data_IF_202824307813
#
_entry.id   IF_202824307813
#
_cell.length_a   1.000
_cell.length_b   1.000
_cell.length_c   1.000
_cell.angle_alpha   90.00
_cell.angle_beta   90.00
_cell.angle_gamma   90.00
#
_symmetry.space_group_name_H-M   'P 1'
#
loop_
_entity.id
_entity.type
_entity.pdbx_description
1 polymer ?
#
# COMPACT_ATOMS: atom_id res chain seq x y z
N UNK A 1 14.87 1.18 -13.16
CA UNK A 1 14.86 1.87 -13.71
C UNK A 1 15.24 3.87 -13.33
N UNK A 2 15.48 4.28 -12.69
CA UNK A 2 15.63 5.46 -12.66
C UNK A 2 16.33 6.61 -13.13
N UNK A 3 15.77 7.72 -13.48
CA UNK A 3 15.90 8.71 -14.48
C UNK A 3 15.84 10.11 -13.49
N UNK A 4 16.22 11.33 -14.08
CA UNK A 4 16.04 12.39 -13.46
C UNK A 4 16.60 13.95 -14.69
N UNK A 5 15.52 14.88 -14.81
CA UNK A 5 15.71 15.61 -15.67
C UNK A 5 15.49 17.18 -15.20
N UNK A 6 16.27 17.62 -14.44
CA UNK A 6 16.53 19.09 -13.70
C UNK A 6 16.02 18.91 -12.32
N UNK A 7 14.97 19.06 -11.93
CA UNK A 7 13.99 19.43 -10.99
C UNK A 7 12.75 18.01 -11.04
N UNK A 8 12.70 17.39 -11.97
CA UNK A 8 11.80 16.12 -12.22
C UNK A 8 13.27 14.43 -12.17
N UNK A 9 12.32 14.18 -11.13
CA UNK A 9 13.27 12.49 -10.83
C UNK A 9 12.02 11.24 -11.22
N UNK A 10 12.27 10.44 -12.10
CA UNK A 10 11.61 9.58 -12.12
C UNK A 10 12.11 8.32 -11.70
N UNK A 11 11.02 6.76 -11.52
CA UNK A 11 11.66 5.41 -11.38
C UNK A 11 10.70 4.67 -11.74
N UNK A 12 10.88 3.74 -12.21
CA UNK A 12 10.29 2.73 -13.03
C UNK A 12 11.03 1.27 -12.10
N UNK A 13 10.18 0.58 -11.91
CA UNK A 13 10.48 -1.00 -11.49
C UNK A 13 9.15 -1.70 -11.95
N UNK A 14 9.77 -3.39 -11.68
CA UNK A 14 8.95 -4.15 -11.56
C UNK A 14 9.56 -5.40 -11.01
N UNK A 15 8.81 -6.41 -10.43
CA UNK A 15 8.97 -7.40 -9.72
C UNK A 15 8.12 -8.62 -10.21
N UNK A 16 8.30 -9.42 -9.78
CA UNK A 16 7.96 -10.81 -10.47
C UNK A 16 8.38 -11.90 -9.07
N UNK A 17 6.84 -12.48 -8.71
CA UNK A 17 6.85 -13.79 -7.30
C UNK A 17 6.55 -14.74 -8.14
N UNK A 18 7.55 -15.52 -7.93
CA UNK A 18 6.91 -17.20 -8.36
C UNK A 18 6.37 -18.01 -7.19
N UNK A 19 4.63 -18.28 -7.15
CA UNK A 19 4.56 -19.09 -5.87
C UNK A 19 5.09 -20.70 -5.82
N UNK A 20 5.23 -20.97 -4.64
CA UNK A 20 5.60 -22.66 -4.64
C UNK A 20 3.84 -23.49 -5.13
N UNK A 21 4.04 -24.71 -5.74
CA UNK A 21 3.12 -25.24 -5.94
C UNK A 21 2.16 -25.74 -5.27
N UNK A 22 2.53 -25.81 -3.62
CA UNK A 22 1.40 -26.00 -2.23
C UNK A 22 1.11 -24.38 -2.03
N UNK A 23 0.90 -23.69 -2.94
CA UNK A 23 0.62 -22.02 -2.41
C UNK A 23 -1.06 -21.96 -2.67
N UNK A 24 -1.91 -21.30 -1.60
CA UNK A 24 -3.41 -20.59 -2.01
C UNK A 24 -3.58 -19.79 -3.08
N UNK A 25 -2.22 -18.74 -3.44
CA UNK A 25 -2.28 -18.48 -4.92
C UNK A 25 -1.58 -19.56 -5.67
N UNK A 26 -2.31 -19.37 -7.23
CA UNK A 26 -1.96 -20.23 -7.97
C UNK A 26 -0.82 -19.52 -9.49
N UNK A 27 -1.57 -17.84 -9.38
CA UNK A 27 -0.92 -17.38 -9.97
C UNK A 27 0.14 -16.56 -9.86
N UNK A 28 0.96 -17.19 -10.53
CA UNK A 28 2.45 -15.75 -10.41
C UNK A 28 2.31 -14.44 -9.95
N UNK A 29 3.00 -13.87 -9.62
CA UNK A 29 3.14 -12.42 -9.17
C UNK A 29 3.75 -11.79 -9.71
N UNK A 30 3.30 -10.36 -10.18
CA UNK A 30 3.65 -9.30 -11.03
C UNK A 30 3.04 -8.07 -9.81
N UNK A 31 4.07 -7.23 -10.00
CA UNK A 31 3.80 -5.69 -9.66
C UNK A 31 4.60 -5.00 -10.39
N UNK A 32 4.16 -3.82 -10.71
CA UNK A 32 4.86 -2.56 -11.54
C UNK A 32 4.73 -1.33 -10.88
N UNK A 33 5.64 -0.72 -11.35
CA UNK A 33 5.55 0.77 -10.36
C UNK A 33 6.43 1.75 -11.31
N UNK A 34 5.10 2.85 -11.05
CA UNK A 34 6.05 3.96 -11.62
C UNK A 34 5.64 5.45 -10.80
N UNK A 35 6.85 6.02 -11.00
CA UNK A 35 6.76 6.99 -9.85
C UNK A 35 7.94 7.65 -10.16
N UNK A 36 7.60 9.18 -8.89
CA UNK A 36 8.25 10.50 -9.42
C UNK A 36 7.68 11.34 -8.68
N UNK A 37 9.26 12.44 -8.33
CA UNK A 37 8.82 13.90 -7.82
C UNK A 37 9.11 15.12 -8.94
N UNK A 38 8.77 16.10 -8.24
CA UNK A 38 9.12 17.36 -8.85
C UNK A 38 9.35 18.20 -7.67
N UNK A 39 10.50 18.89 -7.99
CA UNK A 39 10.44 19.84 -6.63
C UNK A 39 10.71 21.12 -7.21
N UNK A 40 9.75 22.16 -7.06
CA UNK A 40 9.01 23.60 -6.70
C UNK A 40 9.79 24.60 -6.19
N UNK A 41 11.15 24.25 -5.59
CA UNK A 41 11.76 24.88 -4.71
C UNK A 41 10.86 25.27 -3.36
N UNK A 42 9.49 25.56 -3.71
CA UNK A 42 9.02 25.94 -2.11
C UNK A 42 8.19 24.68 -1.27
N UNK A 43 8.19 23.64 -2.44
CA UNK A 43 7.58 22.21 -1.86
C UNK A 43 8.11 20.99 -2.86
N UNK A 44 8.53 20.05 -2.23
CA UNK A 44 8.53 18.86 -3.00
C UNK A 44 6.62 17.99 -3.14
N UNK A 45 6.72 17.60 -4.51
CA UNK A 45 5.53 16.75 -4.54
C UNK A 45 5.90 15.21 -5.20
N UNK A 46 5.64 14.43 -5.19
CA UNK A 46 6.11 13.03 -5.12
C UNK A 46 4.25 11.95 -5.47
N UNK A 47 4.36 10.77 -6.48
CA UNK A 47 3.52 10.63 -6.77
C UNK A 47 3.82 9.10 -7.25
N UNK A 48 3.51 8.00 -7.00
CA UNK A 48 3.64 6.92 -7.27
C UNK A 48 2.26 6.23 -7.41
N UNK A 49 2.27 5.23 -8.89
CA UNK A 49 1.31 4.01 -9.60
C UNK A 49 1.85 3.27 -9.40
N UNK A 50 1.19 1.82 -8.76
CA UNK A 50 1.46 0.85 -8.86
C UNK A 50 0.20 0.13 -9.83
N UNK A 51 0.84 -1.18 -10.46
CA UNK A 51 0.00 -2.33 -11.06
C UNK A 51 0.09 -3.74 -10.33
N UNK A 52 -0.53 -4.56 -9.54
CA UNK A 52 -0.51 -5.45 -9.14
C UNK A 52 -1.35 -6.91 -9.76
N UNK A 53 -0.76 -7.80 -9.71
CA UNK A 53 -1.90 -8.76 -10.36
C UNK A 53 -0.99 -10.34 -9.50
N UNK A 54 -1.99 -11.38 -8.99
CA UNK A 54 -1.26 -12.41 -8.87
C UNK A 54 -0.37 -12.55 -7.16
N UNK A 55 -0.64 -11.19 -6.73
CA UNK A 55 0.05 -11.32 -5.14
C UNK A 55 -0.96 -11.13 -3.71
N UNK A 56 -0.32 -11.78 -2.69
CA UNK A 56 -0.52 -12.06 -1.51
C UNK A 56 -0.98 -11.36 -0.76
N UNK A 57 -0.64 -10.19 -1.09
CA UNK A 57 -0.84 -8.81 -0.25
C UNK A 57 -1.14 -7.77 -1.08
N UNK A 58 -2.17 -7.11 -0.78
CA UNK A 58 -2.76 -5.83 -0.96
C UNK A 58 -4.05 -5.14 -0.34
N UNK A 59 -4.66 -4.04 -0.46
CA UNK A 59 -5.28 -3.09 0.14
C UNK A 59 -5.23 -3.06 1.36
N UNK A 60 -4.22 -3.51 2.50
CA UNK A 60 -4.54 -3.60 3.48
C UNK A 60 -4.50 -5.06 4.06
N UNK A 61 -5.09 -6.05 3.32
CA UNK A 61 -4.98 -7.32 3.52
C UNK A 61 -3.97 -8.41 3.25
N UNK A 62 -4.21 -9.31 3.93
CA UNK A 62 -2.45 -10.39 4.15
C UNK A 62 -3.24 -12.08 3.81
N UNK A 63 -3.29 -12.24 2.45
CA UNK A 63 -3.90 -13.72 2.45
C UNK A 63 -3.24 -14.87 3.47
N UNK A 64 -2.40 -15.10 3.97
CA UNK A 64 -1.47 -15.49 5.17
C UNK A 64 -2.04 -14.91 6.39
N UNK A 65 -1.96 -14.07 7.11
CA UNK A 65 -2.43 -13.61 8.08
C UNK A 65 -3.89 -13.43 8.47
N UNK A 66 -4.86 -12.59 7.65
CA UNK A 66 -6.05 -12.23 7.71
C UNK A 66 -6.71 -13.27 7.19
N UNK A 67 -7.12 -13.81 6.25
CA UNK A 67 -7.90 -14.58 5.62
C UNK A 67 -7.27 -16.40 5.37
N UNK A 68 -5.73 -16.51 6.41
CA UNK A 68 -6.27 -18.47 6.40
C UNK A 68 -6.26 -18.74 7.57
N UNK A 69 -5.98 -17.75 8.86
CA UNK A 69 -6.06 -18.57 10.01
C UNK A 69 -6.91 -18.99 10.86
N UNK A 70 -8.21 -18.51 10.07
CA UNK A 70 -9.46 -19.68 11.19
C UNK A 70 -9.84 -20.71 9.50
N UNK A 71 -9.04 -21.79 9.79
CA UNK A 71 -9.53 -23.00 9.39
C UNK A 71 -10.44 -22.98 7.58
N UNK A 72 -10.06 -21.70 7.19
CA UNK A 72 -10.14 -22.10 5.03
C UNK A 72 -8.85 -22.73 4.83
N UNK A 73 -8.35 -23.63 5.43
CA UNK A 73 -7.21 -25.01 4.36
C UNK A 73 -7.20 -25.24 3.32
N UNK A 74 -8.68 -25.07 2.82
CA UNK A 74 -8.94 -25.61 1.28
C UNK A 74 -9.51 -24.49 0.17
N UNK A 75 -8.91 -23.03 0.32
CA UNK A 75 -9.54 -22.67 -0.64
C UNK A 75 -8.34 -21.93 -1.50
N UNK A 76 -8.54 -21.82 -2.85
CA UNK A 76 -7.23 -21.48 -4.00
C UNK A 76 -7.87 -20.23 -4.23
N UNK A 77 -6.90 -19.52 -5.06
CA UNK A 77 -6.92 -18.11 -5.42
C UNK A 77 -5.85 -18.07 -6.20
N UNK A 78 -6.40 -16.92 -7.34
CA UNK A 78 -5.24 -16.31 -8.44
C UNK A 78 -4.67 -15.37 -7.38
N UNK A 79 -5.23 -14.43 -6.48
CA UNK A 79 -4.45 -13.52 -5.98
C UNK A 79 -5.05 -12.41 -6.10
N UNK A 80 -4.37 -11.10 -4.96
CA UNK A 80 -4.78 -9.73 -5.68
C UNK A 80 -4.45 -9.71 -6.71
N UNK A 81 -5.68 -8.50 -7.52
CA UNK A 81 -5.28 -7.63 -8.69
C UNK A 81 -6.06 -6.46 -8.58
N UNK A 82 -5.05 -5.48 -9.09
CA UNK A 82 -5.56 -4.11 -8.90
C UNK A 82 -4.74 -3.02 -9.23
N UNK A 83 -4.67 -1.86 -8.50
CA UNK A 83 -3.76 -1.24 -8.59
C UNK A 83 -3.90 0.17 -7.53
N UNK A 84 -2.75 0.77 -7.21
CA UNK A 84 -2.83 1.38 -5.86
C UNK A 84 -1.98 2.99 -6.15
N UNK A 85 -2.55 4.13 -6.01
CA UNK A 85 -2.03 5.40 -5.93
C UNK A 85 -1.51 6.34 -4.53
N UNK A 86 -0.44 6.66 -4.69
CA UNK A 86 0.28 7.29 -4.00
C UNK A 86 0.74 8.87 -3.70
N UNK A 87 0.07 9.79 -3.52
CA UNK A 87 0.63 11.32 -3.76
C UNK A 87 0.97 11.62 -2.37
N UNK A 88 2.00 12.60 -1.85
CA UNK A 88 2.35 13.31 -1.13
C UNK A 88 3.25 14.77 -1.50
N UNK A 89 3.27 15.26 -0.55
CA UNK A 89 4.93 16.44 -0.48
C UNK A 89 5.28 16.84 0.41
N UNK A 90 6.52 17.14 0.50
CA UNK A 90 7.23 17.71 1.82
C UNK A 90 7.45 19.26 1.11
N UNK A 91 6.81 19.70 2.46
CA UNK A 91 7.24 21.27 2.36
C UNK A 91 7.72 21.69 3.47
N UNK A 92 8.84 22.64 3.25
CA UNK A 92 9.99 23.09 4.75
C UNK A 92 9.01 24.58 5.67
N UNK A 93 8.74 24.47 6.41
CA UNK A 93 8.02 25.42 7.06
C UNK A 93 8.32 25.17 8.63
N UNK A 94 8.53 26.61 9.50
CA UNK A 94 8.38 26.95 10.38
C UNK A 94 9.91 26.33 11.31
N UNK A 95 11.23 26.09 10.04
CA UNK A 95 12.71 25.66 10.24
C UNK A 95 12.02 24.34 11.10
N UNK A 96 11.48 23.52 10.05
CA UNK A 96 11.34 21.93 9.54
C UNK A 96 10.47 21.82 8.75
N UNK A 97 10.47 20.36 8.27
CA UNK A 97 9.57 20.10 6.92
C UNK A 97 8.37 19.08 7.71
N UNK A 98 6.98 19.72 6.67
CA UNK A 98 5.99 19.28 7.08
C UNK A 98 6.00 18.17 5.81
N UNK A 99 5.70 16.87 6.04
CA UNK A 99 5.07 15.98 5.33
C UNK A 99 4.05 15.54 5.24
N UNK A 100 2.94 15.46 3.80
CA UNK A 100 1.85 14.77 4.19
C UNK A 100 1.71 13.76 2.75
N UNK A 101 1.12 12.89 3.09
CA UNK A 101 0.80 11.74 1.77
C UNK A 101 -0.39 11.46 2.12
N UNK A 102 -1.36 11.06 0.76
CA UNK A 102 -2.54 10.16 0.85
C UNK A 102 -2.39 8.97 -0.51
N UNK A 103 -2.87 7.70 0.15
CA UNK A 103 -3.05 5.97 -0.37
C UNK A 103 -4.30 5.85 -0.99
N UNK A 104 -4.59 5.64 -1.85
CA UNK A 104 -5.72 4.65 -2.19
C UNK A 104 -4.83 3.26 -3.38
N UNK A 105 -5.85 2.29 -2.97
CA UNK A 105 -5.24 1.54 -3.37
C UNK A 105 -6.78 0.50 -3.50
N UNK A 106 -7.06 0.21 -5.06
CA UNK A 106 -8.45 -0.79 -5.56
C UNK A 106 -8.11 -1.57 -6.19
N UNK A 107 -8.92 -3.17 -5.52
CA UNK A 107 -8.47 -4.26 -6.37
C UNK A 107 -9.29 -5.31 -5.80
N UNK A 108 -9.28 -6.59 -6.36
CA UNK A 108 -10.45 -8.04 -6.22
C UNK A 108 -8.77 -8.98 -5.62
N UNK A 109 -9.19 -9.91 -4.74
CA UNK A 109 -8.49 -11.08 -4.44
C UNK A 109 -9.63 -12.05 -5.72
N UNK A 110 -9.18 -12.35 -6.59
CA UNK A 110 -9.84 -12.94 -7.77
C UNK A 110 -9.53 -14.64 -7.81
N UNK A 111 -10.73 -15.20 -8.43
CA UNK A 111 -11.43 -16.41 -8.30
C UNK A 111 -10.37 -17.39 -7.16
N UNK A 112 -11.74 -16.87 -5.99
CA UNK A 112 -11.54 -17.74 -4.79
C UNK A 112 -12.20 -18.78 -4.83
N UNK A 113 -12.10 -19.99 -4.89
CA UNK A 113 -13.10 -21.03 -5.13
C UNK A 113 -12.18 -22.67 -3.97
N UNK A 114 -13.32 -23.29 -3.40
CA UNK A 114 -13.35 -24.59 -2.76
C UNK A 114 -13.29 -25.69 -4.39
N UNK A 115 -14.41 -25.59 -4.88
CA UNK A 115 -14.55 -26.30 -5.40
C UNK A 115 -14.56 -25.72 -7.26
N UNK A 116 -13.40 -25.69 -8.20
CA UNK A 116 -13.77 -24.95 -9.41
C UNK A 116 -14.92 -24.72 -10.08
N UNK A 117 -15.59 -24.88 -9.71
CA UNK A 117 -16.78 -24.38 -10.71
C UNK A 117 -17.61 -23.54 -9.70
N UNK A 118 -17.26 -22.90 -8.75
CA UNK A 118 -17.55 -21.92 -8.06
C UNK A 118 -17.21 -20.67 -7.54
N UNK A 119 -16.41 -20.07 -8.41
CA UNK A 119 -15.34 -19.35 -8.82
C UNK A 119 -16.03 -17.75 -8.25
N UNK A 120 -15.40 -17.02 -7.59
CA UNK A 120 -16.26 -15.47 -7.18
C UNK A 120 -14.83 -14.98 -6.72
N UNK A 121 -15.09 -13.23 -6.92
CA UNK A 121 -14.10 -12.11 -6.56
C UNK A 121 -14.69 -11.75 -5.31
N UNK A 122 -14.02 -11.30 -4.59
CA UNK A 122 -13.74 -10.21 -3.76
C UNK A 122 -13.31 -9.25 -3.96
N UNK A 123 -13.94 -7.85 -3.65
CA UNK A 123 -13.67 -6.23 -3.81
C UNK A 123 -12.47 -6.11 -2.47
N UNK A 124 -11.60 -5.24 -2.77
CA UNK A 124 -10.58 -5.09 -1.35
C UNK A 124 -10.53 -3.39 -2.15
N UNK A 125 -10.68 -2.92 -1.12
CA UNK A 125 -9.72 -1.37 -1.30
C UNK A 125 -9.46 -0.55 0.08
N UNK A 126 -8.31 0.10 -0.02
CA UNK A 126 -7.50 0.77 1.11
C UNK A 126 -7.58 2.45 0.68
N UNK A 127 -7.67 2.89 1.74
CA UNK A 127 -7.87 4.80 1.88
C UNK A 127 -6.61 4.69 3.13
N UNK A 128 -5.84 5.97 2.86
CA UNK A 128 -4.78 6.18 3.88
C UNK A 128 -4.37 7.77 3.82
N UNK A 129 -4.20 8.57 4.84
CA UNK A 129 -3.74 9.74 4.81
C UNK A 129 -3.05 10.07 5.93
N UNK A 130 -1.43 10.15 6.02
CA UNK A 130 -0.76 10.14 6.76
C UNK A 130 -0.18 12.01 6.64
N UNK A 131 0.27 12.56 8.11
CA UNK A 131 1.32 13.73 8.23
C UNK A 131 2.37 13.69 9.25
N UNK A 132 3.49 14.47 8.89
CA UNK A 132 4.48 13.83 9.77
C UNK A 132 5.29 15.63 9.52
N UNK A 133 5.68 16.23 10.87
CA UNK A 133 5.93 17.85 10.84
C UNK A 133 7.42 17.30 11.48
N UNK A 134 9.03 17.64 11.03
CA UNK A 134 10.12 16.96 11.35
C UNK A 134 10.83 18.58 11.76
N UNK A 135 10.84 18.68 12.85
CA UNK A 135 11.79 20.07 13.18
C UNK A 135 13.18 19.97 13.72
N UNK A 136 14.03 20.95 12.66
CA UNK A 136 15.18 20.61 13.08
C UNK A 136 15.69 21.32 14.01
N UNK A 137 15.98 20.66 15.44
CA UNK A 137 17.06 20.73 16.06
C UNK A 137 18.41 21.42 16.18
N UNK A 138 18.88 20.27 15.28
CA UNK A 138 20.50 20.73 14.74
C UNK A 138 20.74 19.83 12.79
N UNK A 139 22.06 20.58 12.31
CA UNK A 139 22.28 19.51 11.41
C UNK A 139 22.15 18.18 11.42
N UNK A 140 22.16 17.99 12.55
CA UNK A 140 22.31 15.80 12.52
C UNK A 140 20.84 15.83 13.57
N UNK A 141 20.41 16.72 14.14
CA UNK A 141 19.07 15.95 15.43
C UNK A 141 17.62 16.80 15.02
N UNK A 142 16.85 15.82 14.39
CA UNK A 142 15.63 16.57 14.43
C UNK A 142 14.61 16.11 15.28
N UNK A 143 13.54 16.38 15.78
CA UNK A 143 12.60 16.06 16.34
C UNK A 143 11.18 16.21 15.65
N UNK A 144 10.27 14.74 15.93
CA UNK A 144 9.52 14.64 15.34
C UNK A 144 8.32 14.49 15.56
N UNK A 145 7.46 14.66 15.21
CA UNK A 145 5.27 14.13 15.49
C UNK A 145 4.85 13.60 14.11
N UNK A 146 3.97 12.67 14.57
CA UNK A 146 3.36 12.46 13.20
C UNK A 146 1.85 12.01 13.54
N UNK A 147 0.92 11.40 12.62
CA UNK A 147 -0.17 10.87 12.91
C UNK A 147 -0.71 10.45 11.63
N UNK A 148 -1.09 9.54 11.40
CA UNK A 148 -1.93 8.75 10.10
C UNK A 148 -3.43 7.73 10.49
N UNK A 149 -4.06 8.24 9.55
CA UNK A 149 -5.61 7.26 9.25
C UNK A 149 -5.37 6.50 8.32
N UNK A 150 -5.92 5.42 8.23
CA UNK A 150 -5.96 4.32 7.37
C UNK A 150 -7.43 2.97 7.36
N UNK A 151 -7.73 3.20 6.47
CA UNK A 151 -9.05 2.16 6.14
C UNK A 151 -8.90 1.00 4.82
N UNK A 152 -9.24 -0.11 5.62
CA UNK A 152 -9.18 -1.48 4.48
C UNK A 152 -10.37 -1.88 4.25
N UNK A 153 -11.11 -1.97 3.55
CA UNK A 153 -12.52 -2.46 3.55
C UNK A 153 -12.59 -3.69 2.28
N UNK A 154 -12.85 -4.95 2.68
CA UNK A 154 -12.97 -5.87 1.92
C UNK A 154 -14.86 -6.72 1.71
N UNK A 155 -15.40 -6.33 0.51
CA UNK A 155 -16.71 -6.46 0.03
C UNK A 155 -16.71 -8.55 0.29
N UNK A 156 -17.43 -8.63 1.16
CA UNK A 156 -17.87 -10.34 1.01
C UNK A 156 -19.26 -10.51 0.75
N UNK A 157 -20.02 -9.46 -0.04
CA UNK A 157 -21.21 -9.58 -0.44
C UNK A 157 -21.25 -11.21 -1.46
N UNK A 158 -20.63 -11.28 -1.82
CA UNK A 158 -20.53 -12.47 -2.81
C UNK A 158 -20.57 -14.19 -1.83
N UNK A 159 -20.27 -13.78 -0.96
CA UNK A 159 -20.18 -15.36 0.13
C UNK A 159 -21.97 -15.26 0.70
N UNK A 160 -22.28 -14.29 0.76
CA UNK A 160 -23.81 -14.65 0.57
C UNK A 160 -23.75 -13.72 2.30
N UNK A 161 -25.07 -13.84 3.87
CA UNK A 161 -25.15 -13.18 4.39
C UNK A 161 -24.00 -12.87 5.54
N UNK A 162 -22.43 -12.44 4.92
CA UNK A 162 -21.65 -12.31 5.62
C UNK A 162 -21.28 -10.89 5.48
N UNK A 163 -21.17 -10.08 6.48
CA UNK A 163 -20.88 -8.58 6.92
C UNK A 163 -19.52 -8.26 5.96
N UNK A 164 -19.47 -6.97 4.96
CA UNK A 164 -18.12 -6.55 5.08
C UNK A 164 -17.10 -6.40 5.99
N UNK A 165 -15.60 -6.64 5.69
CA UNK A 165 -15.13 -6.77 6.65
C UNK A 165 -14.55 -5.26 6.68
N UNK A 166 -14.05 -4.72 7.48
CA UNK A 166 -13.50 -3.62 7.83
C UNK A 166 -12.46 -3.19 8.75
N UNK A 167 -11.28 -2.68 8.51
CA UNK A 167 -9.92 -2.39 9.40
C UNK A 167 -9.67 -0.97 9.32
N UNK A 168 -9.51 -0.72 10.68
CA UNK A 168 -9.60 0.81 10.66
C UNK A 168 -8.34 1.00 11.89
N UNK A 169 -7.44 1.89 11.04
CA UNK A 169 -6.03 1.97 11.78
C UNK A 169 -5.91 3.61 12.03
N UNK A 170 -5.57 4.04 13.37
CA UNK A 170 -5.27 5.37 13.84
C UNK A 170 -3.99 5.15 14.50
N UNK A 171 -3.40 6.23 13.78
CA UNK A 171 -1.69 5.84 14.25
C UNK A 171 -1.38 7.56 15.18
N UNK A 172 -0.56 7.73 15.95
CA UNK A 172 -0.05 8.81 15.95
C UNK A 172 1.36 8.61 16.95
N UNK A 173 2.42 9.24 16.41
CA UNK A 173 3.79 9.04 17.10
C UNK A 173 4.72 10.39 17.10
N UNK A 174 5.71 10.52 18.45
CA UNK A 174 6.72 11.42 18.62
C UNK A 174 8.25 10.39 18.45
N UNK A 175 8.92 11.29 17.96
CA UNK A 175 10.18 10.80 17.94
C UNK A 175 11.29 11.73 17.72
N UNK A 176 12.91 11.17 17.89
CA UNK A 176 14.13 11.80 17.84
C UNK A 176 15.31 11.18 16.72
N UNK A 177 15.23 11.44 15.95
CA UNK A 177 16.75 11.14 15.33
C UNK A 177 17.94 11.99 15.34
N UNK A 178 18.41 11.17 15.22
CA UNK A 178 19.77 11.72 15.22
C UNK A 178 21.12 11.13 14.33
N UNK A 179 21.63 11.72 13.59
CA UNK A 179 22.90 11.23 12.95
C UNK A 179 24.14 11.44 13.45
N UNK A 180 25.02 10.43 13.21
CA UNK A 180 26.54 10.62 13.57
C UNK A 180 27.64 10.83 12.68
#
# INVERSE_FOLDING_TARGET
MTGGFGNLQFVGAYEYFNHAANSAVKDDGHLFHLGGNYDFGVTKVFALAQYYQGIRNAAGWDLSGDLIEDNVADFTTDGFKGYGLHLGSITPIGGGDLTVAAYFQDGKLQNIYSDPQDKFDIDAQYVGVTARYAYHLSKRTDAYLGAGYAKATLDTSSLGDVHDMEKELIQAYVGLTHRF
#
